data_IF_758973969245
#
_entry.id   IF_758973969245
#
_cell.length_a   1.000
_cell.length_b   1.000
_cell.length_c   1.000
_cell.angle_alpha   90.00
_cell.angle_beta   90.00
_cell.angle_gamma   90.00
#
_symmetry.space_group_name_H-M   'P 1'
#
loop_
_entity.id
_entity.type
_entity.pdbx_description
1 polymer ?
#
# COMPACT_ATOMS: atom_id res chain seq x y z
N UNK A 1 -42.34 -16.34 -19.61
CA UNK A 1 -41.21 -16.34 -19.38
C UNK A 1 -40.22 -15.23 -18.42
N UNK A 2 -39.57 -15.88 -17.68
CA UNK A 2 -38.95 -14.52 -16.85
C UNK A 2 -37.12 -14.79 -17.40
N UNK A 3 -37.02 -14.01 -18.58
CA UNK A 3 -35.90 -13.79 -19.12
C UNK A 3 -34.27 -13.34 -18.12
N UNK A 4 -34.64 -12.64 -17.52
CA UNK A 4 -33.53 -12.44 -16.29
C UNK A 4 -32.66 -13.44 -16.04
N UNK A 5 -33.06 -14.71 -15.96
CA UNK A 5 -32.76 -15.88 -15.33
C UNK A 5 -31.32 -16.67 -16.79
N UNK A 6 -32.04 -16.12 -18.19
CA UNK A 6 -31.19 -16.75 -19.08
C UNK A 6 -30.28 -15.28 -19.57
N UNK A 7 -29.81 -14.31 -19.17
CA UNK A 7 -28.61 -13.47 -18.77
C UNK A 7 -27.81 -13.59 -18.36
N UNK A 8 -26.46 -13.54 -18.61
CA UNK A 8 -25.19 -13.79 -18.18
C UNK A 8 -24.63 -12.11 -17.51
N UNK A 9 -25.52 -12.21 -16.31
CA UNK A 9 -25.12 -10.92 -15.59
C UNK A 9 -23.53 -10.35 -14.73
N UNK A 10 -22.83 -10.27 -14.73
CA UNK A 10 -22.08 -10.26 -13.75
C UNK A 10 -22.28 -10.20 -12.17
N UNK A 11 -21.88 -10.50 -11.35
CA UNK A 11 -22.30 -10.98 -9.98
C UNK A 11 -20.46 -11.23 -9.34
N UNK A 12 -20.72 -9.63 -8.00
CA UNK A 12 -19.29 -9.75 -7.34
C UNK A 12 -19.96 -9.02 -5.94
N UNK A 13 -19.41 -9.70 -5.21
CA UNK A 13 -19.11 -9.81 -3.73
C UNK A 13 -18.79 -8.28 -3.21
N UNK A 14 -18.06 -7.36 -4.20
CA UNK A 14 -16.84 -6.52 -4.04
C UNK A 14 -18.51 -5.32 -3.99
N UNK A 15 -18.14 -4.67 -3.02
CA UNK A 15 -19.46 -3.45 -2.86
C UNK A 15 -19.18 -2.21 -3.88
N UNK A 16 -19.74 -1.72 -4.29
CA UNK A 16 -20.30 -0.82 -5.01
C UNK A 16 -19.42 0.61 -4.50
N UNK A 17 -19.89 0.74 -3.16
CA UNK A 17 -19.10 1.77 -2.07
C UNK A 17 -18.28 1.45 -1.43
N UNK A 18 -17.06 2.19 -1.26
CA UNK A 18 -15.55 2.07 -0.77
C UNK A 18 -15.51 1.44 0.87
N UNK A 19 -16.22 2.42 1.53
CA UNK A 19 -16.62 2.45 3.34
C UNK A 19 -14.64 2.87 3.54
N UNK A 20 -14.14 3.03 2.88
CA UNK A 20 -12.31 3.41 3.22
C UNK A 20 -12.16 3.39 5.03
N UNK A 21 -12.95 4.93 5.76
CA UNK A 21 -12.85 4.55 6.89
C UNK A 21 -13.12 3.27 8.03
N UNK A 22 -13.49 2.16 7.78
CA UNK A 22 -13.62 0.77 8.10
C UNK A 22 -12.38 -0.32 7.09
N UNK A 23 -12.37 0.07 6.07
CA UNK A 23 -11.82 -1.19 5.30
C UNK A 23 -10.34 -0.60 5.42
N UNK A 24 -9.68 0.47 5.72
CA UNK A 24 -8.64 0.58 5.62
C UNK A 24 -7.49 0.64 6.91
N UNK A 25 -7.95 0.45 7.95
CA UNK A 25 -7.75 -0.07 9.25
C UNK A 25 -7.58 -1.82 9.01
N UNK A 26 -8.69 -2.40 8.53
CA UNK A 26 -8.62 -3.90 8.53
C UNK A 26 -7.52 -4.24 7.25
N UNK A 27 -7.54 -3.87 6.25
CA UNK A 27 -6.17 -3.82 5.63
C UNK A 27 -5.03 -3.73 6.37
N UNK A 28 -4.67 -2.72 6.89
CA UNK A 28 -3.54 -2.36 7.33
C UNK A 28 -3.09 -3.53 8.56
N UNK A 29 -4.31 -3.84 9.52
CA UNK A 29 -3.77 -4.77 10.23
C UNK A 29 -3.90 -6.27 9.59
N UNK A 30 -4.14 -6.74 8.80
CA UNK A 30 -3.74 -7.32 8.04
C UNK A 30 -2.57 -7.79 7.22
N UNK A 31 -1.79 -6.83 6.90
CA UNK A 31 -0.01 -6.05 6.63
C UNK A 31 0.62 -6.52 7.32
N UNK A 32 0.42 -5.89 8.67
CA UNK A 32 0.83 -5.98 9.84
C UNK A 32 1.12 -7.63 10.05
N UNK A 33 -0.09 -8.07 10.42
CA UNK A 33 -0.56 -9.93 11.32
C UNK A 33 0.44 -10.22 10.02
N UNK A 34 0.01 -10.16 8.55
CA UNK A 34 0.80 -11.25 7.72
C UNK A 34 2.50 -10.62 7.53
N UNK A 35 3.18 -9.33 8.60
CA UNK A 35 4.38 -9.19 8.30
C UNK A 35 5.05 -8.94 6.53
N UNK A 36 4.02 -8.20 6.09
CA UNK A 36 3.97 -7.98 4.21
C UNK A 36 5.23 -7.37 4.34
N UNK A 37 5.90 -6.55 4.99
CA UNK A 37 6.92 -5.61 4.58
C UNK A 37 8.53 -6.97 4.67
N UNK A 38 8.56 -7.94 5.64
CA UNK A 38 9.78 -9.22 5.69
C UNK A 38 9.47 -9.85 4.62
N UNK A 39 8.09 -10.32 3.90
CA UNK A 39 8.25 -10.88 2.80
C UNK A 39 8.42 -10.51 1.69
N UNK A 40 7.68 -8.70 1.46
CA UNK A 40 8.91 -8.10 0.30
C UNK A 40 10.30 -8.10 0.44
N UNK A 41 11.03 -7.65 1.55
CA UNK A 41 12.61 -8.14 1.54
C UNK A 41 12.90 -9.32 0.99
N UNK A 42 12.22 -10.51 1.65
CA UNK A 42 12.88 -11.69 1.38
C UNK A 42 12.61 -11.68 -0.45
N UNK A 43 11.35 -11.44 -0.39
CA UNK A 43 11.38 -11.50 -2.36
C UNK A 43 11.94 -11.00 -3.36
N UNK A 44 12.48 -10.23 -2.62
CA UNK A 44 13.25 -8.84 -3.37
C UNK A 44 15.13 -9.27 -3.62
N UNK A 45 15.28 -10.15 -2.59
CA UNK A 45 16.47 -10.89 -2.56
C UNK A 45 17.37 -10.86 -3.65
N UNK A 46 18.46 -10.40 -4.32
CA UNK A 46 18.86 -10.57 -5.56
C UNK A 46 18.99 -9.52 -6.72
N UNK A 47 17.45 -8.52 -6.75
CA UNK A 47 17.66 -7.48 -7.43
C UNK A 47 18.10 -6.44 -7.06
N UNK A 48 18.50 -5.42 -8.16
CA UNK A 48 18.61 -4.26 -8.20
C UNK A 48 18.64 -3.40 -7.24
N UNK A 49 19.41 -3.30 -6.35
CA UNK A 49 18.61 -1.87 -5.59
C UNK A 49 18.40 -0.81 -5.56
N UNK A 50 17.59 -0.19 -4.99
CA UNK A 50 17.25 1.44 -5.14
C UNK A 50 16.90 1.95 -3.64
N UNK A 51 17.56 3.40 -3.03
CA UNK A 51 17.29 3.90 -2.04
C UNK A 51 17.06 5.02 -1.98
N UNK A 52 15.92 5.01 -1.15
CA UNK A 52 15.37 6.54 -1.55
C UNK A 52 15.57 7.07 0.28
N UNK A 53 16.54 8.01 0.42
CA UNK A 53 16.94 8.70 1.99
C UNK A 53 16.21 9.19 2.51
N UNK A 54 14.92 8.30 3.89
CA UNK A 54 14.31 9.49 4.10
C UNK A 54 15.03 10.33 5.29
N UNK A 55 14.92 11.90 5.24
CA UNK A 55 15.39 12.90 5.92
C UNK A 55 14.13 12.77 7.49
N UNK A 56 14.96 12.91 8.62
CA UNK A 56 14.18 12.88 9.81
C UNK A 56 13.15 13.44 9.98
N UNK A 57 12.23 13.52 10.21
CA UNK A 57 11.09 14.09 10.87
C UNK A 57 11.61 14.82 12.12
N UNK A 58 12.01 16.27 12.10
CA UNK A 58 11.33 16.66 13.70
C UNK A 58 10.47 15.97 14.37
N UNK A 59 10.78 15.08 15.45
CA UNK A 59 10.06 14.84 16.15
C UNK A 59 9.19 15.60 17.24
N UNK A 60 8.75 17.38 17.51
CA UNK A 60 7.85 17.65 17.78
C UNK A 60 6.94 18.31 16.88
N UNK A 61 5.95 18.68 18.07
CA UNK A 61 4.45 18.84 17.36
C UNK A 61 3.34 17.84 16.58
N UNK A 62 2.00 18.36 15.92
CA UNK A 62 1.55 17.53 14.90
C UNK A 62 1.69 17.48 13.49
N UNK A 63 1.46 15.95 13.22
CA UNK A 63 1.62 15.98 12.00
C UNK A 63 0.44 16.99 11.43
N UNK A 64 1.20 17.57 10.12
CA UNK A 64 0.43 18.50 9.15
C UNK A 64 0.55 17.97 7.80
N UNK A 65 -0.41 18.59 6.57
CA UNK A 65 -0.69 18.56 5.21
C UNK A 65 0.83 18.00 5.12
N UNK A 66 1.53 18.76 4.63
CA UNK A 66 3.05 18.58 4.06
C UNK A 66 3.78 17.56 4.92
N UNK A 67 3.75 16.61 5.91
CA UNK A 67 3.94 15.42 6.57
C UNK A 67 3.54 14.51 5.87
N UNK A 68 2.09 14.49 5.73
CA UNK A 68 1.29 13.58 4.73
C UNK A 68 1.59 13.48 3.15
N UNK A 69 1.84 14.62 2.46
CA UNK A 69 2.25 15.06 1.14
C UNK A 69 3.47 14.25 1.40
N UNK A 70 4.61 14.36 1.93
CA UNK A 70 5.85 14.40 1.70
C UNK A 70 5.70 12.26 2.21
N UNK A 71 5.36 11.89 2.48
CA UNK A 71 5.32 10.56 3.33
C UNK A 71 4.73 9.65 1.91
N UNK A 72 3.68 9.77 1.54
CA UNK A 72 2.94 9.68 0.83
C UNK A 72 3.41 9.60 -0.92
N UNK A 73 4.01 10.65 -1.57
CA UNK A 73 5.07 10.82 -2.64
C UNK A 73 5.66 9.57 -2.56
N UNK A 74 6.82 10.07 -1.08
CA UNK A 74 7.42 8.41 -0.68
C UNK A 74 7.42 7.39 -1.19
N UNK A 75 6.21 6.98 -0.96
CA UNK A 75 5.50 5.14 -0.37
C UNK A 75 5.27 5.58 -1.91
N UNK A 76 4.66 6.13 -2.38
CA UNK A 76 4.35 5.95 -4.55
C UNK A 76 5.70 5.56 -5.00
N UNK A 77 6.85 6.26 -4.92
CA UNK A 77 8.33 5.68 -5.47
C UNK A 77 8.35 4.41 -5.36
N UNK A 78 8.52 4.80 -4.06
CA UNK A 78 9.13 3.01 -2.77
C UNK A 78 8.20 2.01 -3.96
N UNK A 79 7.14 1.96 -3.55
CA UNK A 79 5.94 1.05 -4.27
C UNK A 79 6.42 0.81 -5.89
N UNK A 80 6.23 1.89 -6.35
CA UNK A 80 6.57 2.11 -8.20
C UNK A 80 8.11 0.81 -7.98
N UNK A 81 9.09 1.57 -7.80
CA UNK A 81 10.25 0.74 -7.90
C UNK A 81 10.39 -0.53 -7.25
N UNK A 82 9.66 -0.96 -6.45
CA UNK A 82 9.67 -2.07 -5.72
C UNK A 82 8.62 -3.40 -6.68
N UNK A 83 7.40 -2.69 -7.43
CA UNK A 83 6.88 -3.19 -8.41
C UNK A 83 8.00 -3.07 -9.88
N UNK A 84 8.70 -2.53 -10.09
CA UNK A 84 9.73 -2.12 -11.21
C UNK A 84 10.46 -3.31 -11.06
N UNK A 85 10.58 -4.14 -9.98
CA UNK A 85 11.40 -5.38 -10.03
C UNK A 85 12.84 -4.64 -9.30
N UNK A 86 12.73 -3.68 -8.64
CA UNK A 86 14.15 -3.00 -7.44
C UNK A 86 13.83 -3.61 -6.02
N UNK A 87 14.58 -3.84 -5.28
CA UNK A 87 14.98 -4.21 -3.99
C UNK A 87 15.38 -2.89 -3.33
N UNK A 88 13.88 -2.01 -2.77
CA UNK A 88 13.45 -0.91 -2.02
C UNK A 88 13.50 -0.89 -0.63
N UNK A 89 14.43 -0.91 0.38
CA UNK A 89 14.85 -0.70 1.61
C UNK A 89 14.00 0.64 2.13
N UNK A 90 13.33 0.81 2.94
CA UNK A 90 12.64 2.07 3.32
C UNK A 90 12.86 1.95 5.06
N UNK A 91 13.84 2.89 5.48
CA UNK A 91 13.59 2.98 6.69
C UNK A 91 13.47 4.65 6.94
N UNK A 92 12.20 5.03 7.77
CA UNK A 92 11.99 6.44 8.05
C UNK A 92 12.92 6.90 9.03
N UNK A 93 13.39 7.72 8.76
CA UNK A 93 13.98 8.52 10.05
C UNK A 93 13.41 9.24 11.06
#
# INVERSE_FOLDING_TARGET
MDYKKTLNLPKTDFPMKANLVKKEPEILKKWEQEDIYSIIRNTSQGRPTYILHDGPPYANGNIHMGTAFNKILKDIVIRSKQMDGYDVPYVPG
#
